data_IF_405380520163
#
_entry.id   IF_405380520163
#
_cell.length_a   1.000
_cell.length_b   1.000
_cell.length_c   1.000
_cell.angle_alpha   90.00
_cell.angle_beta   90.00
_cell.angle_gamma   90.00
#
_symmetry.space_group_name_H-M   'P 1'
#
loop_
_entity.id
_entity.type
_entity.pdbx_description
1 polymer ?
#
# COMPACT_ATOMS: atom_id res chain seq x y z
N UNK A 1 25.74 10.61 6.35
CA UNK A 1 24.50 11.18 6.76
C UNK A 1 23.79 10.30 5.35
N UNK A 2 23.53 11.69 5.31
CA UNK A 2 22.38 12.04 3.57
C UNK A 2 22.84 10.67 2.55
N UNK A 3 23.98 10.44 1.82
CA UNK A 3 24.42 9.35 1.28
C UNK A 3 23.72 7.88 1.85
N UNK A 4 24.36 8.07 3.30
CA UNK A 4 23.57 6.34 3.74
C UNK A 4 22.04 6.10 3.93
N UNK A 5 21.28 7.03 3.96
CA UNK A 5 20.06 7.19 3.86
C UNK A 5 19.72 6.71 3.07
N UNK A 6 20.20 7.61 1.82
CA UNK A 6 19.59 7.28 0.48
C UNK A 6 20.23 5.86 -0.11
N UNK A 7 21.37 5.19 0.21
CA UNK A 7 21.77 3.61 -0.08
C UNK A 7 20.49 3.15 1.03
N UNK A 8 20.21 2.81 2.22
CA UNK A 8 19.43 2.40 3.02
C UNK A 8 17.98 2.39 2.27
N UNK A 9 17.61 3.82 1.61
CA UNK A 9 16.14 3.79 0.93
C UNK A 9 16.19 3.11 -0.40
N UNK A 10 17.73 2.75 -0.86
CA UNK A 10 17.70 1.66 -2.23
C UNK A 10 17.69 0.50 -2.43
N UNK A 11 18.37 0.12 -0.90
CA UNK A 11 18.76 -1.20 -0.50
C UNK A 11 16.94 -1.90 -0.41
N UNK A 12 16.27 -0.45 0.53
CA UNK A 12 14.77 -1.58 0.94
C UNK A 12 14.38 -1.58 -0.54
N UNK A 13 14.37 -0.72 -1.44
CA UNK A 13 13.62 -0.22 -2.40
C UNK A 13 13.90 -1.71 -3.52
N UNK A 14 15.19 -2.64 -3.18
CA UNK A 14 15.70 -3.51 -3.95
C UNK A 14 15.04 -5.08 -3.59
N UNK A 15 14.76 -4.69 -2.11
CA UNK A 15 13.90 -5.76 -1.63
C UNK A 15 12.28 -5.51 -1.72
N UNK A 16 11.96 -4.78 -1.34
CA UNK A 16 10.37 -4.50 -1.32
C UNK A 16 9.91 -3.39 -2.84
N UNK A 17 9.89 -3.63 -4.05
CA UNK A 17 10.05 -2.86 -5.44
C UNK A 17 8.96 -1.87 -5.48
N UNK A 18 7.75 -2.42 -4.45
CA UNK A 18 6.97 -1.26 -4.42
C UNK A 18 7.29 -0.18 -3.83
N UNK A 19 8.30 -0.01 -2.59
CA UNK A 19 8.51 1.36 -1.72
C UNK A 19 9.33 2.18 -2.88
N UNK A 20 9.91 1.58 -4.05
CA UNK A 20 10.90 1.58 -5.27
C UNK A 20 9.85 2.52 -6.28
N UNK A 21 8.59 2.32 -6.31
CA UNK A 21 7.73 2.69 -6.69
C UNK A 21 6.94 2.06 -8.00
N UNK A 22 7.06 0.60 -7.78
CA UNK A 22 6.28 -0.46 -8.91
C UNK A 22 5.16 -0.56 -8.94
N UNK A 23 4.85 -0.44 -9.83
CA UNK A 23 3.24 -0.73 -9.67
C UNK A 23 2.86 -2.00 -10.42
N UNK A 24 3.83 -3.02 -10.46
CA UNK A 24 3.38 -4.54 -10.75
C UNK A 24 2.55 -5.16 -9.56
N UNK A 25 1.45 -5.81 -9.89
CA UNK A 25 0.48 -7.18 -8.70
C UNK A 25 1.19 -7.99 -8.59
N UNK A 26 2.91 -8.51 -8.64
CA UNK A 26 3.24 -9.40 -7.62
C UNK A 26 4.00 -8.34 -6.97
N UNK A 27 4.69 -7.34 -6.95
CA UNK A 27 5.41 -6.55 -6.18
C UNK A 27 4.00 -6.23 -4.69
N UNK A 28 3.09 -6.02 -5.27
CA UNK A 28 1.79 -5.79 -4.46
C UNK A 28 1.56 -6.62 -3.11
N UNK A 29 1.52 -8.10 -4.29
CA UNK A 29 1.08 -9.06 -3.35
C UNK A 29 2.24 -9.37 -2.11
N UNK A 30 3.96 -8.98 -2.48
CA UNK A 30 4.54 -9.49 -1.57
C UNK A 30 4.99 -8.71 -0.65
N UNK A 31 4.38 -7.77 -0.80
CA UNK A 31 4.46 -5.93 0.24
C UNK A 31 3.63 -6.32 1.25
N UNK A 32 1.72 -7.07 0.30
CA UNK A 32 0.98 -7.71 1.89
C UNK A 32 1.52 -8.34 2.24
N UNK A 33 2.33 -9.63 2.16
CA UNK A 33 2.54 -10.66 2.69
C UNK A 33 3.60 -10.01 3.41
N UNK A 34 5.04 -9.25 3.47
CA UNK A 34 5.35 -8.96 4.64
C UNK A 34 4.48 -8.30 5.67
N UNK A 35 3.48 -6.95 4.82
CA UNK A 35 2.34 -6.46 6.33
C UNK A 35 2.33 -7.42 7.13
N UNK A 36 1.50 -8.24 6.73
CA UNK A 36 1.09 -9.50 7.20
C UNK A 36 1.84 -10.18 8.34
N UNK A 37 3.05 -10.33 7.84
CA UNK A 37 4.40 -10.79 9.01
C UNK A 37 4.67 -9.77 10.07
N UNK A 38 4.31 -8.69 9.52
CA UNK A 38 5.20 -7.66 10.81
C UNK A 38 4.33 -7.56 11.51
N UNK A 39 2.06 -7.56 11.18
CA UNK A 39 1.69 -7.32 12.15
C UNK A 39 1.58 -8.49 13.42
N UNK A 40 1.87 -9.55 12.61
CA UNK A 40 1.81 -10.94 13.26
C UNK A 40 3.41 -10.91 14.53
N UNK A 41 3.99 -10.39 14.41
CA UNK A 41 5.65 -10.66 14.61
C UNK A 41 6.15 -9.03 15.31
N UNK A 42 6.13 -7.81 14.77
CA UNK A 42 6.42 -6.42 15.40
C UNK A 42 5.78 -5.48 14.50
N UNK A 43 4.48 -5.19 15.27
CA UNK A 43 3.12 -4.25 14.65
C UNK A 43 3.64 -2.70 14.93
N UNK A 44 4.28 -2.49 15.92
CA UNK A 44 4.98 -1.42 15.96
C UNK A 44 5.93 -1.05 15.30
N UNK A 45 6.32 -1.87 14.42
CA UNK A 45 7.78 -1.52 13.02
C UNK A 45 7.36 -0.22 12.17
N UNK A 46 7.86 0.95 12.06
CA UNK A 46 8.10 1.96 11.05
C UNK A 46 7.59 1.32 9.90
N UNK A 47 7.94 -0.05 9.01
CA UNK A 47 7.88 -0.67 7.99
C UNK A 47 6.44 -0.94 7.47
N UNK A 48 5.58 -0.89 8.95
CA UNK A 48 4.54 -1.55 8.42
C UNK A 48 3.39 0.22 8.21
N UNK A 49 3.43 1.15 8.96
CA UNK A 49 2.98 2.74 8.29
C UNK A 49 3.44 2.55 6.92
N UNK A 50 4.49 2.54 6.63
CA UNK A 50 5.47 2.81 5.22
C UNK A 50 5.10 1.52 4.71
N UNK A 51 4.69 0.68 4.19
CA UNK A 51 4.05 -0.12 3.51
C UNK A 51 2.91 -0.02 3.21
N UNK A 52 1.85 0.02 4.29
CA UNK A 52 0.56 0.18 4.57
C UNK A 52 -0.08 1.83 3.50
N UNK A 53 1.01 2.55 3.83
CA UNK A 53 0.90 3.73 2.97
C UNK A 53 0.63 3.37 1.46
N UNK A 54 1.92 2.80 1.04
CA UNK A 54 2.30 2.55 -0.08
C UNK A 54 1.11 1.43 -1.05
N UNK A 55 0.12 0.93 -0.27
CA UNK A 55 -0.43 -0.15 -0.65
C UNK A 55 -1.09 0.32 -0.89
N UNK A 56 -2.31 1.62 0.11
CA UNK A 56 -3.27 2.54 -0.18
C UNK A 56 -2.56 3.48 -1.40
N UNK A 57 -1.61 3.71 -2.09
CA UNK A 57 -1.52 4.41 -2.93
C UNK A 57 -1.70 3.63 -4.10
N UNK A 58 -1.14 2.56 -4.12
CA UNK A 58 -1.21 1.51 -5.63
C UNK A 58 -3.01 0.61 -5.52
N UNK A 59 -3.42 0.50 -4.42
CA UNK A 59 -4.62 0.00 -4.59
C UNK A 59 -5.93 1.33 -5.41
N UNK A 60 -5.61 3.02 -4.91
CA UNK A 60 -6.17 3.69 -5.11
C UNK A 60 -5.48 4.28 -6.49
N UNK A 61 -4.90 3.75 -7.18
CA UNK A 61 -4.35 3.72 -8.45
C UNK A 61 -4.64 3.01 -9.83
N UNK A 62 -5.18 1.39 -8.83
CA UNK A 62 -5.16 0.29 -9.55
C UNK A 62 -6.48 0.16 -10.15
N UNK A 63 -6.41 0.33 -11.69
CA UNK A 63 -8.01 0.19 -12.51
C UNK A 63 -8.93 -0.78 -12.00
N UNK A 64 -8.39 -2.19 -11.51
CA UNK A 64 -9.04 -3.65 -10.73
C UNK A 64 -10.10 -2.67 -9.68
N UNK A 65 -10.11 -1.67 -8.84
CA UNK A 65 -10.07 -1.49 -7.34
C UNK A 65 -10.99 -0.58 -8.37
N UNK A 66 -11.37 0.35 -9.44
CA UNK A 66 -12.04 1.61 -10.20
C UNK A 66 -13.68 0.67 -9.83
N UNK A 67 -14.62 -0.79 -10.39
CA UNK A 67 -15.25 -1.22 -9.91
C UNK A 67 -15.32 -0.98 -8.74
N UNK A 68 -15.26 -1.28 -7.46
CA UNK A 68 -15.28 -1.23 -6.08
C UNK A 68 -15.28 -0.40 -5.79
N UNK A 69 -14.64 0.77 -6.24
CA UNK A 69 -14.56 2.41 -5.75
C UNK A 69 -15.90 2.56 -6.09
N UNK A 70 -16.29 2.61 -7.53
CA UNK A 70 -17.76 3.07 -7.70
C UNK A 70 -19.18 2.58 -6.87
N UNK A 71 -18.84 1.14 -6.57
CA UNK A 71 -19.88 0.61 -6.37
C UNK A 71 -20.23 1.06 -4.46
N UNK A 72 -18.53 1.70 -3.98
CA UNK A 72 -18.73 1.80 -2.63
C UNK A 72 -19.25 3.72 -2.94
N UNK A 73 -18.92 4.17 -3.71
CA UNK A 73 -18.97 5.74 -3.95
C UNK A 73 -20.83 5.56 -3.81
N UNK A 74 -21.46 4.73 -4.96
CA UNK A 74 -23.03 5.10 -5.02
C UNK A 74 -23.72 4.56 -4.11
N UNK A 75 -23.48 3.34 -3.22
CA UNK A 75 -23.73 3.20 -1.65
C UNK A 75 -23.93 4.38 -1.15
N UNK A 76 -22.85 4.92 -0.58
CA UNK A 76 -22.70 6.47 0.41
C UNK A 76 -24.11 7.23 -0.10
N UNK A 77 -24.00 7.38 -1.39
CA UNK A 77 -25.43 8.38 -2.07
C UNK A 77 -26.17 7.78 -1.73
N UNK A 78 -26.88 7.01 -1.87
CA UNK A 78 -28.14 6.07 -1.31
C UNK A 78 -28.55 6.42 -0.10
N UNK A 79 -27.35 6.68 0.92
CA UNK A 79 -28.01 6.91 2.48
C UNK A 79 -27.57 8.24 2.95
N UNK A 80 -27.45 8.79 2.11
CA UNK A 80 -27.98 10.62 1.93
C UNK A 80 -28.89 10.94 0.95
N UNK A 81 -29.62 10.50 0.32
CA UNK A 81 -30.95 10.60 0.24
C UNK A 81 -32.14 9.75 0.12
N UNK A 82 -32.27 9.38 1.43
CA UNK A 82 -33.48 8.96 2.18
C UNK A 82 -33.76 9.97 3.28
N UNK A 83 -34.98 11.00 2.72
CA UNK A 83 -35.26 11.97 3.50
C UNK A 83 -35.96 11.77 5.48
#
# INVERSE_FOLDING_TARGET
>A
MISDANKAVNDLASIVPLLGGSSSRKDYEDARKLVEYLLEHDPDSPLVDILTARIDAWENNAVEFEEFKAICILGLEFIHSNP
#
